data_IF_138891793704
#
_entry.id   IF_138891793704
#
_cell.length_a   1.000
_cell.length_b   1.000
_cell.length_c   1.000
_cell.angle_alpha   90.00
_cell.angle_beta   90.00
_cell.angle_gamma   90.00
#
_symmetry.space_group_name_H-M   'P 1'
#
loop_
_entity.id
_entity.type
_entity.pdbx_description
1 polymer ?
#
# COMPACT_ATOMS: atom_id res chain seq x y z
N UNK A 1 -19.10 31.18 21.34
CA UNK A 1 -18.38 29.75 21.75
C UNK A 1 -17.72 28.92 21.09
N UNK A 2 -16.59 29.85 20.33
CA UNK A 2 -15.64 29.39 19.29
C UNK A 2 -14.48 28.61 19.24
N UNK A 3 -13.73 28.45 20.67
CA UNK A 3 -12.34 28.26 21.20
C UNK A 3 -12.39 26.30 21.73
N UNK A 4 -13.73 25.66 20.94
CA UNK A 4 -13.53 24.65 21.51
C UNK A 4 -13.36 23.63 20.61
N UNK A 5 -14.02 23.83 19.41
CA UNK A 5 -13.62 23.01 18.47
C UNK A 5 -12.02 22.90 17.73
N UNK A 6 -11.49 24.02 17.93
CA UNK A 6 -9.82 24.29 17.58
C UNK A 6 -9.02 22.84 18.18
N UNK A 7 -9.29 22.48 19.51
CA UNK A 7 -8.41 21.44 20.18
C UNK A 7 -8.59 20.14 19.57
N UNK A 8 -9.90 19.49 19.23
CA UNK A 8 -10.02 18.47 18.47
C UNK A 8 -9.65 17.87 17.38
N UNK A 9 -9.77 19.03 16.23
CA UNK A 9 -8.99 19.20 15.14
C UNK A 9 -7.66 19.03 15.47
N UNK A 10 -7.02 20.01 16.00
CA UNK A 10 -5.53 19.58 16.18
C UNK A 10 -5.02 18.23 17.26
N UNK A 11 -5.55 17.85 18.17
CA UNK A 11 -5.16 16.49 18.66
C UNK A 11 -5.71 15.45 17.18
N UNK A 12 -6.49 15.12 16.63
CA UNK A 12 -6.72 14.38 15.53
C UNK A 12 -5.57 14.44 13.91
N UNK A 13 -5.01 15.64 13.89
CA UNK A 13 -3.88 16.06 13.02
C UNK A 13 -2.30 15.66 13.72
N UNK A 14 -2.66 15.49 14.87
CA UNK A 14 -1.16 15.15 15.51
C UNK A 14 -1.30 13.52 15.83
N UNK A 15 -2.19 13.01 15.77
CA UNK A 15 -2.87 11.31 15.44
C UNK A 15 -2.12 11.11 14.26
N UNK A 16 -2.81 11.70 13.18
CA UNK A 16 -2.46 11.38 12.15
C UNK A 16 -1.06 11.48 11.60
N UNK A 17 -0.34 12.48 11.67
CA UNK A 17 1.34 12.64 12.08
C UNK A 17 1.66 11.66 12.67
N UNK A 18 1.51 11.20 13.83
CA UNK A 18 2.42 10.15 14.14
C UNK A 18 2.25 8.95 13.59
N UNK A 19 1.13 8.70 13.11
CA UNK A 19 0.60 7.13 12.18
C UNK A 19 1.37 7.09 11.16
N UNK A 20 1.17 8.47 10.10
CA UNK A 20 1.87 8.74 8.64
C UNK A 20 3.48 8.85 8.73
N UNK A 21 4.27 9.10 10.29
CA UNK A 21 5.69 9.55 10.24
C UNK A 21 6.44 8.85 10.56
N UNK A 22 5.45 7.14 10.71
CA UNK A 22 6.48 6.07 10.82
C UNK A 22 6.13 4.98 9.68
N UNK A 23 6.15 5.97 8.23
CA UNK A 23 6.72 5.50 7.16
C UNK A 23 7.98 5.13 6.85
N UNK A 24 8.89 3.87 7.20
CA UNK A 24 10.35 4.08 7.02
C UNK A 24 9.97 4.31 5.35
N UNK A 25 11.00 5.17 4.75
CA UNK A 25 11.63 5.75 3.37
C UNK A 25 12.57 4.98 2.49
N UNK A 26 12.73 3.57 3.24
CA UNK A 26 13.32 2.49 2.05
C UNK A 26 12.85 1.06 3.12
N UNK A 27 13.04 0.34 1.39
CA UNK A 27 12.81 -1.00 1.72
C UNK A 27 14.11 -1.52 2.12
N UNK A 28 14.18 -1.43 3.65
CA UNK A 28 15.37 -1.94 4.45
C UNK A 28 14.69 -3.51 4.58
N UNK A 29 15.18 -4.77 3.98
CA UNK A 29 15.36 -5.80 4.82
C UNK A 29 15.61 -5.95 6.68
N UNK A 30 13.85 -5.84 7.04
CA UNK A 30 14.00 -6.01 8.73
C UNK A 30 14.03 -7.11 8.89
N UNK A 31 15.24 -7.22 10.10
CA UNK A 31 16.08 -8.36 10.45
C UNK A 31 14.76 -9.38 11.29
N UNK A 32 14.69 -10.81 11.19
CA UNK A 32 14.04 -11.60 11.01
C UNK A 32 13.39 -11.61 12.65
N UNK A 33 14.24 -11.59 13.36
CA UNK A 33 14.01 -11.17 15.19
C UNK A 33 13.31 -9.86 15.34
N UNK A 34 13.40 -8.65 14.45
CA UNK A 34 12.42 -8.00 14.77
C UNK A 34 11.28 -7.95 13.90
N UNK A 35 11.53 -8.32 12.81
CA UNK A 35 9.85 -8.83 12.45
C UNK A 35 9.10 -9.94 13.15
N UNK A 36 9.82 -10.97 13.77
CA UNK A 36 9.38 -11.54 14.63
C UNK A 36 8.51 -10.62 15.81
N UNK A 37 9.55 -9.79 16.41
CA UNK A 37 9.16 -8.97 17.87
C UNK A 37 7.47 -8.50 17.36
N UNK A 38 7.80 -7.42 16.63
CA UNK A 38 6.81 -6.46 15.75
C UNK A 38 5.43 -7.35 15.36
N UNK A 39 5.48 -8.55 14.67
CA UNK A 39 4.53 -9.16 14.57
C UNK A 39 3.59 -10.21 15.44
N UNK A 40 4.58 -10.25 16.59
CA UNK A 40 4.22 -11.52 17.92
C UNK A 40 2.96 -10.06 18.25
N UNK A 41 3.19 -9.27 18.37
CA UNK A 41 2.86 -8.15 19.55
C UNK A 41 1.60 -7.34 18.97
N UNK A 42 1.30 -7.75 17.58
CA UNK A 42 0.30 -7.18 16.48
C UNK A 42 -1.14 -7.84 16.63
N UNK A 43 -2.18 -7.33 16.32
CA UNK A 43 -3.84 -7.96 16.79
C UNK A 43 -3.89 -8.57 15.36
N UNK A 44 -2.86 -8.77 14.86
CA UNK A 44 -2.83 -10.21 13.60
C UNK A 44 -1.34 -10.57 13.34
N UNK A 45 -1.18 -11.53 14.28
CA UNK A 45 0.11 -11.59 14.33
C UNK A 45 0.72 -12.93 12.78
N UNK A 46 -0.05 -13.56 12.99
CA UNK A 46 -0.05 -14.26 11.51
C UNK A 46 -0.28 -13.85 10.20
N UNK A 47 -1.11 -12.47 10.09
CA UNK A 47 -1.18 -11.89 9.06
C UNK A 47 0.05 -11.21 8.88
N UNK A 48 0.97 -10.39 9.86
CA UNK A 48 2.10 -9.43 9.91
C UNK A 48 3.07 -10.46 9.30
N UNK A 49 3.59 -11.56 10.20
CA UNK A 49 4.32 -12.60 9.92
C UNK A 49 4.52 -12.85 7.66
N UNK A 50 3.12 -13.33 7.12
CA UNK A 50 3.03 -13.70 6.31
C UNK A 50 3.08 -12.08 5.21
N UNK A 51 2.93 -11.35 5.61
CA UNK A 51 2.99 -9.90 4.94
C UNK A 51 4.39 -9.69 4.49
N UNK A 52 5.41 -9.54 5.91
CA UNK A 52 6.59 -9.44 5.73
C UNK A 52 7.48 -10.31 5.16
N UNK A 53 6.97 -11.96 5.47
CA UNK A 53 8.12 -12.30 4.86
C UNK A 53 7.55 -12.63 2.95
N UNK A 54 6.08 -12.32 2.44
CA UNK A 54 6.10 -12.35 1.18
C UNK A 54 7.41 -11.32 0.50
N UNK A 55 8.30 -10.70 0.93
CA UNK A 55 9.45 -10.10 0.05
C UNK A 55 10.78 -11.41 -0.22
N UNK A 56 10.51 -12.62 0.48
CA UNK A 56 11.29 -13.55 0.27
C UNK A 56 11.37 -14.36 -1.00
N UNK A 57 10.32 -13.64 -2.16
CA UNK A 57 10.44 -14.98 -3.52
C UNK A 57 10.65 -14.41 -4.02
N UNK A 58 11.45 -12.98 -4.42
CA UNK A 58 12.13 -13.01 -5.79
C UNK A 58 13.44 -13.91 -6.16
N UNK A 59 13.87 -14.20 -4.82
CA UNK A 59 14.86 -15.63 -5.81
C UNK A 59 14.08 -16.75 -6.02
N UNK A 60 12.81 -16.87 -6.28
CA UNK A 60 12.11 -18.09 -6.78
C UNK A 60 11.99 -18.06 -8.41
N UNK A 61 12.36 -17.00 -8.89
CA UNK A 61 11.67 -16.76 -10.10
C UNK A 61 13.04 -16.23 -11.11
N UNK A 62 14.03 -15.71 -10.06
CA UNK A 62 15.23 -15.36 -10.82
C UNK A 62 16.09 -15.42 -12.11
N UNK A 63 15.60 -17.07 -12.42
CA UNK A 63 16.18 -17.67 -13.58
C UNK A 63 15.19 -17.39 -14.60
N UNK A 64 14.01 -17.25 -14.48
CA UNK A 64 12.99 -17.57 -15.79
C UNK A 64 13.05 -15.83 -16.06
N UNK A 65 13.47 -15.49 -17.24
CA UNK A 65 13.49 -14.21 -17.46
C UNK A 65 12.28 -14.00 -18.06
N UNK A 66 10.96 -14.73 -18.18
CA UNK A 66 9.74 -14.12 -18.40
C UNK A 66 8.84 -13.86 -17.20
N UNK A 67 9.02 -14.51 -16.16
CA UNK A 67 7.91 -14.76 -14.95
C UNK A 67 8.91 -13.06 -13.91
N UNK A 68 10.65 -13.49 -14.24
CA UNK A 68 11.47 -12.06 -13.44
C UNK A 68 10.54 -10.53 -14.24
N UNK A 69 10.51 -10.52 -15.66
CA UNK A 69 10.23 -9.70 -16.28
C UNK A 69 9.12 -9.01 -16.11
N UNK A 70 7.87 -10.26 -15.82
CA UNK A 70 6.79 -9.63 -15.32
C UNK A 70 6.72 -9.40 -13.71
N UNK A 71 7.68 -9.64 -12.85
CA UNK A 71 8.02 -9.01 -11.60
C UNK A 71 8.30 -7.88 -11.13
N UNK A 72 9.77 -7.79 -12.54
CA UNK A 72 9.96 -6.10 -12.57
C UNK A 72 9.05 -5.18 -13.05
N UNK A 73 8.36 -5.71 -14.28
CA UNK A 73 7.34 -4.90 -14.72
C UNK A 73 6.42 -4.07 -13.16
N UNK A 74 5.79 -5.42 -12.52
CA UNK A 74 4.74 -5.25 -11.71
C UNK A 74 5.33 -4.42 -10.12
N UNK A 75 6.53 -4.62 -10.19
CA UNK A 75 7.19 -3.64 -9.17
C UNK A 75 7.10 -1.91 -9.57
N UNK A 76 7.45 -1.86 -10.52
CA UNK A 76 7.83 -0.52 -11.42
C UNK A 76 6.04 0.26 -11.45
N UNK A 77 5.28 -1.04 -11.50
CA UNK A 77 3.72 -0.15 -11.43
C UNK A 77 3.22 0.20 -10.11
N UNK A 78 4.06 -0.70 -8.93
CA UNK A 78 3.32 -0.85 -7.64
C UNK A 78 4.12 0.64 -7.04
N UNK A 79 5.41 0.93 -7.56
CA UNK A 79 5.97 1.92 -7.25
C UNK A 79 5.12 3.77 -7.79
N UNK A 80 4.48 3.45 -9.01
CA UNK A 80 4.19 4.54 -9.88
C UNK A 80 2.54 5.01 -8.89
N UNK A 81 2.22 3.36 -8.53
CA UNK A 81 0.96 3.58 -7.62
C UNK A 81 0.96 4.01 -5.86
N UNK A 82 2.16 4.11 -5.58
CA UNK A 82 2.52 4.30 -4.54
C UNK A 82 2.63 6.06 -4.42
N UNK A 83 3.58 6.67 -5.73
CA UNK A 83 3.81 7.44 -6.09
C UNK A 83 2.11 9.18 -6.08
N UNK A 84 1.09 7.86 -6.79
CA UNK A 84 0.26 8.37 -6.70
C UNK A 84 -0.63 8.49 -5.49
N UNK A 85 -0.39 7.84 -4.62
CA UNK A 85 -0.96 7.63 -3.47
C UNK A 85 -0.23 8.85 -2.21
N UNK A 86 0.52 8.93 -2.84
CA UNK A 86 1.52 10.25 -1.93
C UNK A 86 0.78 11.55 -2.47
N UNK A 87 0.69 11.55 -3.81
CA UNK A 87 0.26 12.89 -4.16
C UNK A 87 -1.67 13.19 -3.64
N UNK A 88 -1.99 11.70 -3.60
CA UNK A 88 -3.37 12.17 -2.95
C UNK A 88 -3.60 12.76 -1.54
N UNK A 89 -2.83 12.37 -1.37
CA UNK A 89 -2.13 12.80 0.62
C UNK A 89 -2.14 14.07 0.49
N UNK A 90 -1.35 14.35 -0.27
CA UNK A 90 -1.04 15.93 -0.30
C UNK A 90 -1.93 16.78 -1.21
N UNK A 91 -2.87 16.27 -1.98
CA UNK A 91 -4.02 16.99 -2.71
C UNK A 91 -5.35 17.03 -1.97
N UNK A 92 -5.37 15.81 -0.68
CA UNK A 92 -5.91 16.03 0.39
C UNK A 92 -6.21 17.18 1.26
N UNK A 93 -4.65 17.33 1.64
CA UNK A 93 -4.00 18.46 2.56
C UNK A 93 -4.32 20.29 2.03
N UNK A 94 -4.82 19.93 0.37
CA UNK A 94 -5.04 21.08 0.12
C UNK A 94 -5.83 20.98 -0.10
N UNK A 95 -6.94 20.27 0.11
CA UNK A 95 -8.47 20.19 -0.12
C UNK A 95 -9.16 20.44 -1.42
N UNK A 96 -7.73 19.95 -2.06
CA UNK A 96 -7.94 19.49 -4.12
C UNK A 96 -8.55 18.41 -4.02
N UNK A 97 -10.10 17.94 -4.00
CA UNK A 97 -10.64 16.47 -3.53
C UNK A 97 -10.52 16.09 -4.92
N UNK A 98 -10.77 16.96 -6.22
CA UNK A 98 -10.94 15.78 -7.46
C UNK A 98 -9.27 15.61 -7.87
N UNK A 99 -8.85 16.24 -7.70
CA UNK A 99 -7.32 15.83 -7.82
C UNK A 99 -6.69 14.57 -7.05
N UNK A 100 -7.27 14.57 -5.89
CA UNK A 100 -7.04 13.42 -4.71
C UNK A 100 -7.61 12.39 -5.44
N UNK A 101 -9.22 12.32 -5.80
CA UNK A 101 -9.59 11.04 -6.40
C UNK A 101 -9.16 10.68 -7.66
N UNK A 102 -8.87 11.47 -8.56
CA UNK A 102 -7.69 11.03 -9.63
C UNK A 102 -6.50 10.72 -9.73
N UNK A 103 -5.80 10.86 -8.20
CA UNK A 103 -4.18 9.86 -7.83
C UNK A 103 -4.98 8.44 -7.34
N UNK A 104 -5.79 8.37 -6.54
CA UNK A 104 -6.31 7.27 -6.07
C UNK A 104 -6.51 6.92 -6.96
N UNK A 105 -7.52 6.85 -8.03
CA UNK A 105 -8.01 6.12 -9.12
C UNK A 105 -6.86 5.51 -10.15
N UNK A 106 -5.77 6.52 -10.25
CA UNK A 106 -4.48 5.90 -10.66
C UNK A 106 -3.78 5.05 -10.25
N UNK A 107 -3.40 5.18 -8.77
CA UNK A 107 -2.85 3.99 -8.16
C UNK A 107 -3.24 2.74 -8.07
N UNK A 108 -5.25 2.69 -8.19
CA UNK A 108 -5.98 1.69 -8.79
C UNK A 108 -5.27 1.01 -9.59
N UNK A 109 -5.28 1.80 -11.12
CA UNK A 109 -5.02 1.43 -12.32
C UNK A 109 -3.74 0.26 -12.16
N UNK A 110 -2.87 1.04 -11.80
CA UNK A 110 -1.43 0.67 -11.76
C UNK A 110 -1.44 -1.02 -11.23
N UNK A 111 -1.98 -1.29 -9.63
CA UNK A 111 -2.00 -2.14 -9.24
C UNK A 111 -3.01 -3.01 -9.59
N UNK A 112 -4.07 -2.86 -11.16
CA UNK A 112 -4.91 -3.70 -11.76
C UNK A 112 -4.35 -4.05 -12.83
N UNK A 113 -3.20 -3.30 -13.27
CA UNK A 113 -2.25 -3.36 -14.13
C UNK A 113 -1.49 -4.97 -13.73
N UNK A 114 -0.78 -4.77 -12.19
CA UNK A 114 0.19 -5.44 -12.12
C UNK A 114 -0.30 -6.77 -11.97
N UNK A 115 -1.56 -6.94 -11.12
CA UNK A 115 -2.33 -8.28 -10.61
C UNK A 115 -2.68 -8.95 -12.12
N UNK A 116 -3.38 -8.52 -13.38
CA UNK A 116 -3.72 -8.68 -14.36
C UNK A 116 -2.38 -9.22 -14.63
N UNK A 117 -1.12 -9.07 -15.06
CA UNK A 117 0.00 -9.38 -15.62
C UNK A 117 0.57 -10.62 -14.83
N UNK A 118 0.40 -10.74 -13.49
CA UNK A 118 0.60 -12.00 -12.63
C UNK A 118 -0.07 -13.19 -12.96
N UNK A 119 -1.46 -12.75 -13.14
CA UNK A 119 -2.08 -13.50 -13.23
C UNK A 119 -2.27 -14.01 -14.65
N UNK A 120 -1.57 -13.55 -15.51
CA UNK A 120 -1.77 -13.98 -17.13
C UNK A 120 -0.37 -14.73 -17.35
N UNK A 121 0.67 -14.61 -16.79
CA UNK A 121 2.01 -15.04 -16.53
C UNK A 121 2.03 -16.38 -16.44
N UNK A 122 2.15 -17.64 -16.92
CA UNK A 122 1.92 -19.18 -16.40
C UNK A 122 2.93 -19.79 -15.50
N UNK A 123 3.89 -18.93 -15.57
CA UNK A 123 5.25 -19.23 -14.52
C UNK A 123 5.04 -18.71 -13.23
N UNK A 124 4.48 -17.43 -13.19
CA UNK A 124 4.17 -17.13 -11.71
C UNK A 124 2.62 -17.99 -11.06
N UNK A 125 3.15 -18.18 -9.84
CA UNK A 125 2.41 -18.75 -8.57
C UNK A 125 1.84 -17.70 -8.02
N UNK A 126 0.71 -17.18 -8.01
CA UNK A 126 0.09 -15.60 -7.42
C UNK A 126 0.00 -16.85 -5.99
N UNK A 127 0.49 -16.74 -4.86
CA UNK A 127 -0.04 -16.97 -3.53
C UNK A 127 -0.91 -16.36 -3.16
N UNK A 128 -1.71 -16.77 -1.96
CA UNK A 128 -3.56 -16.68 -1.07
C UNK A 128 -2.61 -14.87 -0.67
N UNK A 129 -1.74 -14.80 0.09
CA UNK A 129 -1.52 -13.54 0.68
C UNK A 129 -1.04 -12.38 -0.47
N UNK A 130 -0.59 -12.50 -1.67
CA UNK A 130 -0.61 -11.65 -3.08
C UNK A 130 -1.68 -11.37 -3.22
N UNK A 131 -3.04 -12.04 -3.27
CA UNK A 131 -4.06 -12.19 -3.85
C UNK A 131 -4.95 -11.63 -2.91
N UNK A 132 -4.99 -11.71 -1.48
CA UNK A 132 -5.21 -10.86 -0.51
C UNK A 132 -5.24 -9.59 -0.34
N UNK A 133 -3.59 -9.59 -0.56
CA UNK A 133 -3.19 -7.85 -0.40
C UNK A 133 -3.66 -6.71 -1.44
N UNK A 134 -3.96 -7.80 -2.92
CA UNK A 134 -4.68 -6.97 -4.12
C UNK A 134 -6.01 -7.13 -3.53
N UNK A 135 -7.15 -7.34 -3.26
CA UNK A 135 -8.27 -7.55 -3.13
C UNK A 135 -8.13 -6.43 -1.87
N UNK A 136 -7.28 -6.50 -0.84
CA UNK A 136 -7.81 -5.37 0.04
C UNK A 136 -6.98 -4.15 -0.18
N UNK A 137 -6.15 -4.16 -1.31
CA UNK A 137 -5.71 -2.78 -1.74
C UNK A 137 -6.93 -2.32 -2.49
N UNK A 138 -7.66 -2.77 -3.59
CA UNK A 138 -8.51 -2.49 -4.23
C UNK A 138 -9.99 -2.04 -3.67
N UNK A 139 -10.00 -3.02 -2.31
CA UNK A 139 -11.25 -2.04 -1.57
C UNK A 139 -10.57 -1.19 -0.62
N UNK A 140 -9.76 -1.20 0.15
CA UNK A 140 -9.40 0.51 0.71
C UNK A 140 -9.46 1.38 -0.37
N UNK A 141 -8.75 1.71 -1.94
CA UNK A 141 -8.46 2.33 -3.00
C UNK A 141 -10.26 3.00 -3.11
N UNK A 142 -11.44 1.80 -3.32
CA UNK A 142 -12.49 2.19 -3.72
C UNK A 142 -13.83 2.48 -2.34
N UNK A 143 -13.18 2.50 -0.94
CA UNK A 143 -13.43 3.43 0.19
C UNK A 143 -12.92 4.56 0.12
N UNK A 144 -11.53 4.66 -0.56
CA UNK A 144 -11.08 6.13 -0.08
C UNK A 144 -11.74 7.18 -1.41
N UNK A 145 -12.11 6.69 -2.21
CA UNK A 145 -12.77 7.08 -3.54
C UNK A 145 -14.19 7.58 -2.70
N UNK A 146 -14.68 6.55 -2.53
CA UNK A 146 -16.07 7.02 -2.14
C UNK A 146 -16.19 7.90 -1.26
N UNK A 147 -15.21 8.15 -0.17
CA UNK A 147 -15.03 9.28 1.26
C UNK A 147 -14.53 10.66 0.36
N UNK A 148 -13.67 10.70 -0.45
CA UNK A 148 -13.39 11.92 -1.32
C UNK A 148 -14.06 12.87 -2.13
N UNK A 149 -14.82 11.87 -2.63
CA UNK A 149 -16.63 12.21 -3.33
C UNK A 149 -17.68 12.84 -2.86
N UNK A 150 -17.31 12.81 -1.54
CA UNK A 150 -18.51 13.34 -0.37
C UNK A 150 -17.87 14.76 0.74
N UNK A 151 -16.11 14.87 0.43
CA UNK A 151 -15.65 16.36 0.99
C UNK A 151 -16.12 17.26 -0.46
#
# INVERSE_FOLDING_TARGET
>A
MAFSRISMVSTVIVLLVFLFSHQPSTFVRADDELIRRVCHNSDAPTACNQCVKADNRTSVYQDDFAANGTITQCREELSYAKADLDAAIQDLKNGDYDASDKSVFNALLYQNSCESELKNNPKIRITYHINFGFNMYEALSHIALRIINRL
#
